data_IF_860025841499
#
_entry.id   IF_860025841499
#
_cell.length_a   1.000
_cell.length_b   1.000
_cell.length_c   1.000
_cell.angle_alpha   90.00
_cell.angle_beta   90.00
_cell.angle_gamma   90.00
#
_symmetry.space_group_name_H-M   'P 1'
#
loop_
_entity.id
_entity.type
_entity.pdbx_description
1 polymer ?
#
# COMPACT_ATOMS: atom_id res chain seq x y z
N UNK A 1 10.36 10.29 13.43
CA UNK A 1 9.74 10.73 13.84
C UNK A 1 8.16 10.03 13.17
N UNK A 2 7.46 9.14 13.52
CA UNK A 2 6.70 8.68 12.92
C UNK A 2 5.14 9.56 12.66
N UNK A 3 4.62 9.62 11.44
CA UNK A 3 3.65 10.44 10.61
C UNK A 3 2.14 10.28 12.22
N UNK A 4 1.95 11.45 12.65
CA UNK A 4 0.67 10.79 13.01
C UNK A 4 -0.38 11.30 12.78
N UNK A 5 -0.30 11.83 11.68
CA UNK A 5 -1.87 11.88 10.42
C UNK A 5 -1.55 12.05 9.11
N UNK A 6 -2.53 11.38 8.73
CA UNK A 6 -2.62 10.65 7.70
C UNK A 6 -3.90 11.61 6.95
N UNK A 7 -3.41 11.86 5.18
CA UNK A 7 -4.15 12.82 4.50
C UNK A 7 -5.17 12.02 3.88
N UNK A 8 -6.54 12.00 3.76
CA UNK A 8 -7.73 11.73 3.22
C UNK A 8 -8.51 12.19 2.19
N UNK A 9 -8.56 12.09 1.17
CA UNK A 9 -9.50 13.04 0.22
C UNK A 9 -10.65 12.12 0.65
N UNK A 10 -11.67 12.85 0.91
CA UNK A 10 -12.93 12.60 0.44
C UNK A 10 -14.00 11.97 -0.69
N UNK A 11 -14.34 11.09 -0.59
CA UNK A 11 -14.64 10.57 -1.63
C UNK A 11 -16.13 10.84 -2.55
N UNK A 12 -16.50 11.77 -1.66
CA UNK A 12 -17.56 12.89 -2.08
C UNK A 12 -17.09 14.05 -2.77
N UNK A 13 -16.97 15.04 -1.65
CA UNK A 13 -16.43 16.39 -2.12
C UNK A 13 -14.89 16.95 -2.61
N UNK A 14 -14.15 15.33 -2.44
CA UNK A 14 -12.45 15.66 -2.77
C UNK A 14 -11.43 16.64 -1.83
N UNK A 15 -12.31 16.93 -0.97
CA UNK A 15 -11.32 17.74 -0.02
C UNK A 15 -10.23 16.71 0.81
N UNK A 16 -9.16 17.59 0.69
CA UNK A 16 -8.18 17.00 1.38
C UNK A 16 -8.37 17.01 3.03
N UNK A 17 -8.66 15.97 3.76
CA UNK A 17 -8.61 15.84 5.13
C UNK A 17 -7.51 15.33 5.84
N UNK A 18 -6.91 16.40 6.96
CA UNK A 18 -5.99 15.57 7.56
C UNK A 18 -6.53 14.86 9.10
N UNK A 19 -6.33 13.55 9.03
CA UNK A 19 -6.85 12.71 9.58
C UNK A 19 -6.09 12.06 10.80
N UNK A 20 -5.41 12.44 12.54
CA UNK A 20 -4.77 11.53 13.15
C UNK A 20 -5.25 10.12 13.19
N UNK A 21 -3.90 9.04 12.99
CA UNK A 21 -3.87 7.76 12.58
C UNK A 21 -4.71 7.46 14.06
N UNK A 22 -4.94 7.99 14.90
CA UNK A 22 -5.14 7.23 16.59
C UNK A 22 -6.47 7.69 16.05
N UNK A 23 -7.53 8.26 15.40
CA UNK A 23 -9.06 8.40 15.29
C UNK A 23 -9.01 8.01 14.23
N UNK A 24 -9.06 6.89 13.09
CA UNK A 24 -9.39 6.58 12.24
C UNK A 24 -10.34 5.75 12.31
N UNK A 25 -10.20 5.11 13.35
CA UNK A 25 -11.28 4.18 14.02
C UNK A 25 -12.67 4.77 14.32
N UNK A 26 -12.69 6.12 14.80
CA UNK A 26 -14.10 6.97 15.04
C UNK A 26 -14.94 7.31 13.74
N UNK A 27 -14.82 7.05 12.63
CA UNK A 27 -15.74 7.62 11.97
C UNK A 27 -15.65 8.88 11.51
N UNK A 28 -14.23 9.07 10.74
CA UNK A 28 -13.80 10.33 10.91
C UNK A 28 -14.83 10.97 9.56
N UNK A 29 -15.10 12.25 9.41
CA UNK A 29 -16.01 13.07 8.39
C UNK A 29 -15.22 14.02 8.05
N UNK A 30 -15.51 14.46 6.49
CA UNK A 30 -15.05 15.42 5.90
C UNK A 30 -15.13 16.84 6.99
N UNK A 31 -14.27 18.01 6.89
CA UNK A 31 -14.22 19.06 7.12
C UNK A 31 -15.51 19.85 6.78
N UNK A 32 -15.05 19.60 5.12
CA UNK A 32 -16.02 20.30 4.47
C UNK A 32 -17.55 20.12 4.24
N UNK A 33 -17.57 18.79 3.59
CA UNK A 33 -18.80 18.41 3.45
C UNK A 33 -19.38 17.80 4.16
N UNK A 34 -18.95 16.95 5.40
CA UNK A 34 -19.20 16.00 6.34
C UNK A 34 -19.40 14.79 6.31
N UNK A 35 -19.67 14.47 5.03
CA UNK A 35 -20.01 12.93 4.50
C UNK A 35 -18.29 12.02 5.33
N UNK A 36 -18.76 10.84 5.49
CA UNK A 36 -17.87 9.86 6.58
C UNK A 36 -16.92 9.80 5.12
N UNK A 37 -15.49 9.99 5.79
CA UNK A 37 -14.34 9.52 4.81
C UNK A 37 -13.95 8.30 4.37
N UNK A 38 -13.16 7.76 3.63
CA UNK A 38 -13.34 6.06 2.92
C UNK A 38 -11.96 6.02 3.63
N UNK A 39 -12.56 5.49 4.95
CA UNK A 39 -11.59 4.62 6.14
C UNK A 39 -11.24 3.16 5.53
N UNK A 40 -12.42 2.77 5.18
CA UNK A 40 -12.10 1.29 4.72
C UNK A 40 -11.81 0.55 4.10
N UNK A 41 -11.01 1.73 3.03
CA UNK A 41 -10.28 1.61 1.92
C UNK A 41 -8.70 1.17 2.46
N UNK A 42 -8.38 2.02 3.82
CA UNK A 42 -7.45 1.49 4.93
C UNK A 42 -6.86 0.30 4.92
N UNK A 43 -7.58 -1.03 5.16
CA UNK A 43 -8.38 -1.69 5.65
C UNK A 43 -7.49 -3.12 4.31
N UNK A 44 -7.24 -2.45 2.94
CA UNK A 44 -7.39 -3.30 2.37
C UNK A 44 -6.22 -2.82 1.00
N UNK A 45 -5.56 -4.02 0.59
CA UNK A 45 -4.92 -3.17 -0.78
C UNK A 45 -5.42 -3.52 -1.74
N UNK A 46 -4.92 -1.87 -1.99
CA UNK A 46 -5.03 -1.54 -3.74
C UNK A 46 -4.38 -1.83 -5.06
N UNK A 47 -5.45 -1.97 -5.46
CA UNK A 47 -4.80 -2.48 -6.87
C UNK A 47 -4.55 -1.64 -7.78
N UNK A 48 -3.06 -1.72 -8.10
CA UNK A 48 -2.58 -0.60 -8.60
C UNK A 48 -2.10 -0.98 -10.18
N UNK A 49 -1.84 0.66 -11.12
CA UNK A 49 -1.52 0.03 -12.77
C UNK A 49 -0.53 0.85 -13.53
N UNK A 50 -0.08 0.39 -14.39
CA UNK A 50 0.79 1.24 -15.23
C UNK A 50 0.41 2.72 -14.77
N UNK A 51 -0.88 3.28 -15.04
CA UNK A 51 -1.02 4.78 -14.99
C UNK A 51 -0.96 5.33 -13.83
N UNK A 52 -1.34 4.51 -12.91
CA UNK A 52 -1.87 4.77 -11.44
C UNK A 52 -0.62 4.90 -10.12
N UNK A 53 0.47 4.13 -10.99
CA UNK A 53 1.54 3.33 -10.04
C UNK A 53 2.41 4.86 -9.54
N UNK A 54 2.61 5.86 -10.54
CA UNK A 54 3.39 7.09 -9.46
C UNK A 54 2.40 8.07 -8.89
N UNK A 55 1.15 7.92 -9.15
CA UNK A 55 0.23 8.39 -7.83
C UNK A 55 -0.01 7.77 -7.11
N UNK A 56 -0.23 6.65 -6.75
CA UNK A 56 -0.89 5.69 -5.49
C UNK A 56 0.45 5.43 -4.57
N UNK A 57 1.64 4.78 -5.22
CA UNK A 57 2.51 4.49 -4.51
C UNK A 57 4.05 5.56 -4.66
N UNK A 58 4.41 5.77 -5.75
CA UNK A 58 5.57 7.29 -5.60
C UNK A 58 5.16 8.78 -5.17
N UNK A 59 3.79 8.80 -4.89
CA UNK A 59 3.17 10.06 -4.18
C UNK A 59 2.94 9.85 -3.16
N UNK A 60 2.56 8.40 -2.56
CA UNK A 60 2.25 8.32 -1.44
C UNK A 60 2.63 9.00 -0.08
N UNK A 61 1.73 9.71 0.65
CA UNK A 61 2.11 9.91 1.80
C UNK A 61 2.18 8.82 2.81
N UNK A 62 1.99 7.94 2.85
CA UNK A 62 2.67 6.68 3.79
C UNK A 62 3.31 5.65 2.88
N UNK A 63 4.63 4.97 3.91
CA UNK A 63 5.17 3.77 3.00
C UNK A 63 4.18 2.90 2.53
N UNK A 64 4.83 2.28 1.48
CA UNK A 64 3.81 1.41 0.61
C UNK A 64 4.89 0.20 0.61
N UNK A 65 3.87 -0.88 0.61
CA UNK A 65 4.65 -2.47 0.10
C UNK A 65 3.91 -2.73 -0.88
N UNK A 66 4.41 -3.04 -2.48
CA UNK A 66 4.07 -3.47 -3.05
C UNK A 66 4.10 -4.85 -3.61
N UNK A 67 3.25 -5.25 -3.90
CA UNK A 67 3.26 -6.63 -3.91
C UNK A 67 2.74 -7.04 -5.77
N UNK A 68 4.62 -7.47 -6.31
CA UNK A 68 3.64 -7.61 -7.88
C UNK A 68 3.73 -9.32 -8.11
N UNK A 69 3.17 -9.40 -8.72
CA UNK A 69 2.04 -10.50 -8.67
C UNK A 69 1.86 -10.84 -10.14
N UNK A 70 1.25 -12.51 -10.46
CA UNK A 70 0.40 -12.97 -11.34
C UNK A 70 -0.33 -13.91 -11.43
N UNK A 71 -1.44 -14.15 -11.90
CA UNK A 71 -2.46 -15.25 -11.67
C UNK A 71 -2.05 -16.81 -11.96
N UNK A 72 -0.84 -16.13 -12.54
CA UNK A 72 -0.32 -18.02 -12.86
C UNK A 72 0.52 -18.51 -11.64
N UNK A 73 1.12 -17.34 -10.66
CA UNK A 73 2.07 -17.52 -10.07
C UNK A 73 1.49 -18.54 -8.19
N UNK A 74 1.66 -19.59 -8.24
CA UNK A 74 1.51 -20.39 -7.48
C UNK A 74 2.26 -19.59 -5.85
N UNK A 75 3.29 -19.12 -5.78
CA UNK A 75 3.51 -18.83 -4.33
C UNK A 75 3.06 -17.40 -4.17
N UNK A 76 3.22 -17.02 -5.66
CA UNK A 76 2.42 -15.42 -5.18
C UNK A 76 0.62 -15.41 -4.38
N UNK A 77 -0.02 -16.51 -4.77
CA UNK A 77 -1.60 -17.10 -4.25
C UNK A 77 -1.64 -17.32 -2.91
N UNK A 78 -0.02 -17.98 -2.28
CA UNK A 78 0.24 -17.95 -0.35
C UNK A 78 0.29 -16.58 -0.14
N UNK A 79 0.98 -15.60 -0.50
CA UNK A 79 0.91 -14.37 -0.36
C UNK A 79 -0.09 -13.59 -0.01
N UNK A 80 -0.95 -14.05 -1.00
CA UNK A 80 -2.53 -13.10 -1.03
C UNK A 80 -3.12 -12.79 0.36
N UNK A 81 -3.65 -13.67 1.12
CA UNK A 81 -3.96 -13.79 2.28
C UNK A 81 -3.07 -12.72 3.45
N UNK A 82 -1.77 -12.89 3.22
CA UNK A 82 -1.19 -12.23 4.17
C UNK A 82 -0.74 -11.15 3.76
N UNK A 83 -1.03 -10.30 2.54
CA UNK A 83 -0.95 -9.14 2.29
C UNK A 83 -2.65 -8.43 2.64
N UNK A 84 -3.65 -8.91 2.55
CA UNK A 84 -4.59 -8.63 2.91
C UNK A 84 -4.79 -8.75 4.67
N UNK A 85 -3.96 -9.40 5.48
CA UNK A 85 -3.97 -9.18 6.78
C UNK A 85 -2.90 -8.30 7.14
N UNK A 86 -1.82 -7.64 6.26
CA UNK A 86 -1.31 -6.66 6.61
C UNK A 86 -1.73 -5.58 6.64
N UNK A 87 -2.78 -5.52 5.28
CA UNK A 87 -3.40 -3.91 5.16
C UNK A 87 -4.12 -3.59 5.87
N UNK A 88 -4.70 -4.82 6.90
CA UNK A 88 -5.78 -4.46 8.23
C UNK A 88 -4.69 -4.08 9.46
N UNK A 89 -3.84 -4.87 9.39
CA UNK A 89 -2.74 -4.71 10.64
C UNK A 89 -1.99 -3.07 10.72
N UNK A 90 -1.63 -2.58 9.58
CA UNK A 90 -0.75 -1.83 9.48
C UNK A 90 -1.73 -0.13 8.81
N UNK A 91 -3.01 -0.68 8.83
CA UNK A 91 -3.81 0.55 8.69
C UNK A 91 -3.79 1.86 8.88
N UNK A 92 -3.57 2.97 8.02
CA UNK A 92 -3.33 4.23 8.70
C UNK A 92 -1.51 4.49 8.55
N UNK A 93 -1.08 3.29 8.86
CA UNK A 93 0.62 3.52 8.70
C UNK A 93 1.39 3.03 7.48
N UNK A 94 0.77 1.68 7.07
CA UNK A 94 1.15 1.08 5.50
C UNK A 94 0.65 1.10 4.54
N UNK A 95 0.25 1.58 3.59
CA UNK A 95 -0.66 1.38 2.11
C UNK A 95 0.03 -0.14 1.79
N UNK A 96 -0.74 -1.25 1.67
CA UNK A 96 -0.59 -2.37 0.23
C UNK A 96 -1.07 -1.93 -0.86
N UNK A 97 -0.13 -2.24 -1.51
CA UNK A 97 -0.80 -2.05 -3.22
C UNK A 97 -0.44 -3.52 -3.89
N UNK A 98 -0.91 -3.68 -4.83
CA UNK A 98 -0.62 -4.58 -5.49
C UNK A 98 -0.66 -4.83 -7.10
N UNK A 99 0.34 -5.30 -7.70
CA UNK A 99 0.45 -4.84 -9.23
C UNK A 99 0.37 -6.28 -9.36
N UNK A 100 -0.85 -6.50 -10.85
CA UNK A 100 -0.19 -7.56 -11.99
C UNK A 100 0.55 -7.16 -12.79
N UNK A 101 2.30 -7.91 -12.83
CA UNK A 101 2.46 -7.69 -13.92
C UNK A 101 2.28 -8.22 -15.26
N UNK A 102 1.61 -8.97 -15.32
CA UNK A 102 1.35 -9.48 -16.82
C UNK A 102 0.35 -8.35 -17.57
N UNK A 103 -0.69 -7.74 -16.68
CA UNK A 103 -1.25 -6.46 -17.31
C UNK A 103 -0.76 -5.02 -17.14
N UNK A 104 0.50 -5.13 -16.69
CA UNK A 104 1.03 -3.57 -16.30
C UNK A 104 2.57 -4.20 -16.52
N UNK A 105 2.61 -3.91 -18.36
CA UNK A 105 4.29 -4.11 -18.28
C UNK A 105 5.15 -3.25 -18.49
N UNK A 106 4.95 -2.10 -17.81
CA UNK A 106 5.30 -0.70 -18.14
C UNK A 106 5.97 -0.54 -16.49
N UNK A 107 5.60 -1.06 -15.81
CA UNK A 107 6.46 -0.81 -14.53
C UNK A 107 7.01 -1.98 -14.26
N UNK A 108 6.47 -3.24 -14.66
CA UNK A 108 7.65 -4.10 -14.57
C UNK A 108 8.93 -4.29 -15.44
N UNK A 109 8.79 -3.50 -16.37
CA UNK A 109 9.87 -3.62 -16.97
C UNK A 109 10.80 -1.91 -16.58
N UNK A 110 10.24 -1.08 -15.93
CA UNK A 110 11.00 0.04 -15.01
C UNK A 110 11.62 -0.30 -13.56
N UNK A 111 11.06 -1.25 -13.31
CA UNK A 111 11.98 -1.79 -12.32
C UNK A 111 12.87 -3.34 -11.66
N UNK A 112 12.94 -3.40 -13.31
CA UNK A 112 13.50 -4.79 -13.49
C UNK A 112 12.82 -6.40 -12.65
N UNK A 113 11.24 -6.15 -13.30
CA UNK A 113 10.49 -7.42 -12.62
C UNK A 113 10.59 -8.99 -13.33
N UNK A 114 11.96 -9.53 -12.94
CA UNK A 114 12.27 -11.02 -13.44
C UNK A 114 11.46 -11.88 -12.80
N UNK A 115 10.88 -11.99 -11.51
CA UNK A 115 10.59 -12.94 -10.49
C UNK A 115 9.61 -12.57 -10.18
N UNK A 116 8.63 -13.11 -9.92
CA UNK A 116 7.37 -12.87 -8.74
C UNK A 116 7.33 -14.14 -8.03
N UNK A 117 6.96 -14.15 -6.56
CA UNK A 117 6.20 -12.92 -5.88
C UNK A 117 8.14 -11.92 -5.56
N UNK A 118 7.69 -10.28 -5.90
CA UNK A 118 8.57 -9.73 -5.62
C UNK A 118 7.70 -8.46 -4.91
N UNK A 119 8.85 -7.80 -4.06
CA UNK A 119 7.67 -6.58 -3.30
C UNK A 119 8.71 -5.90 -3.23
N UNK A 120 8.48 -4.82 -3.57
CA UNK A 120 8.79 -3.33 -2.94
C UNK A 120 8.38 -2.60 -1.91
N UNK A 121 9.30 -1.86 -1.08
CA UNK A 121 8.97 -1.09 0.21
C UNK A 121 9.48 -0.20 -0.39
N UNK A 122 8.24 1.05 -0.56
CA UNK A 122 8.17 2.42 -0.94
C UNK A 122 8.67 3.45 -0.08
N UNK A 123 9.04 4.27 -0.05
CA UNK A 123 8.89 5.54 1.32
C UNK A 123 9.24 6.89 0.69
N UNK A 124 8.61 7.82 0.61
CA UNK A 124 8.82 9.24 0.16
C UNK A 124 9.52 8.95 -1.31
N UNK A 125 8.56 8.26 -2.09
CA UNK A 125 9.04 8.42 -3.36
C UNK A 125 10.42 7.39 -3.85
N UNK A 126 11.02 6.98 -2.94
CA UNK A 126 11.69 5.87 -3.07
C UNK A 126 11.83 4.32 -2.65
N UNK A 127 11.98 3.36 -3.54
CA UNK A 127 12.58 2.12 -2.91
C UNK A 127 13.73 1.21 -2.04
N UNK A 128 13.23 1.91 -0.81
CA UNK A 128 13.80 1.48 0.11
C UNK A 128 14.00 0.19 0.04
N UNK A 129 13.66 -1.12 -0.18
CA UNK A 129 14.11 -2.33 0.06
C UNK A 129 12.91 -2.98 -1.18
N UNK A 130 13.82 -4.05 -1.83
CA UNK A 130 13.26 -5.41 -2.78
C UNK A 130 13.54 -6.43 -2.35
N UNK A 131 12.52 -7.41 -1.97
CA UNK A 131 12.28 -8.69 -1.52
C UNK A 131 11.56 -9.22 -2.13
N UNK A 132 12.62 -10.71 -2.89
CA UNK A 132 12.24 -11.52 -4.01
C UNK A 132 11.69 -12.89 -3.33
N UNK A 133 10.60 -13.58 -3.68
CA UNK A 133 10.27 -14.84 -3.25
C UNK A 133 9.34 -14.39 -2.10
N UNK A 134 8.90 -15.40 -1.88
CA UNK A 134 7.18 -15.63 -0.98
C UNK A 134 7.85 -15.72 0.35
N UNK A 135 8.31 -15.12 0.85
CA UNK A 135 9.13 -14.45 2.36
C UNK A 135 8.14 -14.94 3.25
N UNK A 136 8.36 -15.68 4.19
CA UNK A 136 7.48 -15.56 5.39
C UNK A 136 6.79 -14.25 6.55
N UNK A 137 5.74 -14.90 6.59
CA UNK A 137 4.97 -13.42 7.69
C UNK A 137 5.84 -12.21 8.16
N UNK A 138 6.77 -13.36 9.00
CA UNK A 138 7.49 -12.61 10.47
C UNK A 138 8.51 -11.86 9.54
N UNK A 139 8.95 -12.35 8.80
CA UNK A 139 9.79 -11.72 7.96
C UNK A 139 9.61 -10.64 6.80
N UNK A 140 8.60 -10.23 6.69
CA UNK A 140 8.24 -9.62 5.61
C UNK A 140 7.73 -8.08 7.37
N UNK A 141 7.01 -8.95 8.13
CA UNK A 141 6.87 -7.75 9.35
C UNK A 141 8.46 -7.45 9.91
N UNK A 142 9.17 -7.54 9.78
CA UNK A 142 10.61 -7.03 10.39
C UNK A 142 11.30 -6.12 9.18
N UNK A 143 10.98 -6.64 7.74
CA UNK A 143 11.19 -5.39 7.06
C UNK A 143 9.98 -4.35 6.79
N UNK A 144 8.89 -4.04 7.07
CA UNK A 144 7.99 -3.21 7.42
C UNK A 144 8.50 -2.47 8.99
N UNK A 145 8.66 -3.00 9.81
CA UNK A 145 9.22 -1.97 10.94
C UNK A 145 10.50 -1.19 10.89
N UNK A 146 11.08 -2.03 9.82
CA UNK A 146 12.44 -0.90 9.58
C UNK A 146 11.72 0.20 9.24
N UNK A 147 10.50 0.03 8.34
CA UNK A 147 10.66 1.18 7.00
C UNK A 147 9.84 2.28 8.23
N UNK A 148 8.96 1.57 8.71
CA UNK A 148 8.02 2.23 9.36
C UNK A 148 8.51 2.90 11.03
N UNK A 149 9.61 2.07 11.38
CA UNK A 149 10.55 2.73 12.06
C UNK A 149 10.75 3.59 13.19
#
# INVERSE_FOLDING_TARGET
MTADKLILACSNCGAKNRVPISRIDEAPKCGKCKKFLPVESLSRPVIVMDNTFDREVMSSSLPVLVDCWAPWCGPCKAIGPIMDELAIKYRGRLKIAKLNVDENPMIGSRYSISSIPTMFLVKNGRIIDKLIGALPKEQLESQIARVLG
#
